data_IF_626866487197
#
_entry.id   IF_626866487197
#
_cell.length_a   1.000
_cell.length_b   1.000
_cell.length_c   1.000
_cell.angle_alpha   90.00
_cell.angle_beta   90.00
_cell.angle_gamma   90.00
#
_symmetry.space_group_name_H-M   'P 1'
#
loop_
_entity.id
_entity.type
_entity.pdbx_description
1 polymer ?
#
# COMPACT_ATOMS: atom_id res chain seq x y z
N UNK A 1 -30.06 73.81 -34.80
CA UNK A 1 -29.58 74.88 -33.66
C UNK A 1 -29.28 73.91 -32.79
N UNK A 2 -27.95 73.03 -32.30
CA UNK A 2 -27.55 72.78 -31.02
C UNK A 2 -28.16 71.63 -30.44
N UNK A 3 -27.75 70.62 -29.70
CA UNK A 3 -26.46 70.08 -29.37
C UNK A 3 -26.49 69.00 -28.42
N UNK A 4 -26.08 67.89 -28.84
CA UNK A 4 -25.43 67.13 -27.86
C UNK A 4 -26.65 66.67 -26.48
N UNK A 5 -26.63 64.86 -26.72
CA UNK A 5 -25.77 64.10 -25.72
C UNK A 5 -26.37 62.81 -25.08
N UNK A 6 -26.14 61.67 -26.09
CA UNK A 6 -26.28 60.22 -25.34
C UNK A 6 -25.42 59.77 -24.93
N UNK A 7 -25.16 58.75 -23.94
CA UNK A 7 -24.61 57.73 -23.51
C UNK A 7 -23.07 58.20 -22.15
N UNK A 8 -24.07 57.61 -20.80
CA UNK A 8 -22.58 56.97 -20.24
C UNK A 8 -23.71 55.71 -19.18
N UNK A 9 -22.94 54.25 -20.09
CA UNK A 9 -23.04 53.39 -19.11
C UNK A 9 -21.64 52.93 -18.72
N UNK A 10 -21.71 52.93 -17.70
CA UNK A 10 -20.23 52.18 -16.86
C UNK A 10 -20.47 50.58 -16.87
N UNK A 11 -20.01 50.00 -18.07
CA UNK A 11 -19.11 48.72 -18.01
C UNK A 11 -18.53 48.30 -17.20
N UNK A 12 -18.79 47.51 -16.16
CA UNK A 12 -18.24 47.04 -15.05
C UNK A 12 -17.77 45.90 -15.94
N UNK A 13 -16.00 45.69 -16.33
CA UNK A 13 -15.40 44.16 -16.18
C UNK A 13 -14.60 43.70 -14.95
N UNK A 14 -15.59 42.73 -14.98
CA UNK A 14 -15.50 41.94 -13.73
C UNK A 14 -14.49 40.87 -13.71
N UNK A 15 -13.31 41.13 -14.13
CA UNK A 15 -11.42 40.14 -14.41
C UNK A 15 -12.08 39.05 -13.50
N UNK A 16 -12.25 38.03 -13.93
CA UNK A 16 -12.16 36.24 -13.69
C UNK A 16 -10.51 36.09 -13.18
N UNK A 17 -9.98 36.30 -11.97
CA UNK A 17 -9.48 35.71 -11.54
C UNK A 17 -9.54 33.72 -11.42
N UNK A 18 -8.27 33.72 -12.34
CA UNK A 18 -8.49 32.00 -12.00
C UNK A 18 -7.94 31.65 -11.16
N UNK A 19 -7.83 31.41 -10.02
CA UNK A 19 -7.76 30.91 -8.87
C UNK A 19 -6.63 29.12 -9.17
N UNK A 20 -5.20 28.85 -8.91
CA UNK A 20 -4.46 27.96 -8.79
C UNK A 20 -5.70 26.98 -8.25
N UNK A 21 -5.89 25.45 -9.48
CA UNK A 21 -6.22 24.52 -8.51
C UNK A 21 -5.24 23.66 -7.85
N UNK A 22 -5.70 23.54 -6.50
CA UNK A 22 -5.19 22.88 -5.64
C UNK A 22 -5.31 21.62 -6.43
N UNK A 23 -3.56 20.96 -6.30
CA UNK A 23 -4.19 19.64 -6.92
C UNK A 23 -4.25 18.50 -5.81
N UNK A 24 -5.23 18.10 -4.94
CA UNK A 24 -5.07 16.77 -4.26
C UNK A 24 -4.61 16.40 -3.76
N UNK A 25 -3.77 16.44 -2.88
CA UNK A 25 -2.73 15.45 -2.09
C UNK A 25 -3.22 13.83 -2.73
N UNK A 26 -2.64 12.61 -2.54
CA UNK A 26 -2.80 11.91 -2.96
C UNK A 26 -3.10 11.10 -1.56
N UNK A 27 -4.13 10.78 -1.05
CA UNK A 27 -3.79 9.93 0.25
C UNK A 27 -3.00 8.94 0.44
N UNK A 28 -1.56 8.95 1.00
CA UNK A 28 0.19 8.12 1.25
C UNK A 28 -0.42 6.46 1.65
N UNK A 29 -1.73 6.42 1.69
CA UNK A 29 -2.12 4.97 2.61
C UNK A 29 -3.46 4.44 1.50
N UNK A 30 -3.89 5.35 0.69
CA UNK A 30 -4.46 4.55 -0.55
C UNK A 30 -4.28 3.30 -0.73
N UNK A 31 -3.17 3.30 -1.43
CA UNK A 31 -2.58 1.79 -2.43
C UNK A 31 -2.92 0.58 -1.18
N UNK A 32 -2.29 0.86 0.03
CA UNK A 32 -2.30 0.09 0.96
C UNK A 32 -3.70 -0.47 1.16
N UNK A 33 -5.05 1.00 1.50
CA UNK A 33 -6.37 0.19 1.82
C UNK A 33 -6.87 -0.45 0.96
N UNK A 34 -6.57 -0.44 -0.34
CA UNK A 34 -7.09 -1.00 -1.83
C UNK A 34 -6.67 -1.96 -2.39
N UNK A 35 -5.28 -2.39 -1.59
CA UNK A 35 -4.93 -3.42 -2.26
C UNK A 35 -5.17 -5.04 -1.32
N UNK A 36 -4.90 -6.18 -1.82
CA UNK A 36 -5.18 -7.45 -1.54
C UNK A 36 -3.46 -7.97 -1.96
N UNK A 37 -3.88 -9.53 -1.33
CA UNK A 37 -2.80 -10.86 -1.70
C UNK A 37 -3.64 -11.77 -1.63
N UNK A 38 -3.71 -12.09 -2.45
CA UNK A 38 -5.17 -13.46 -3.11
C UNK A 38 -6.07 -12.65 -2.22
N UNK A 39 -6.95 -13.50 -1.13
CA UNK A 39 -8.13 -13.22 -0.36
C UNK A 39 -7.62 -12.49 0.96
N UNK A 40 -6.34 -12.24 1.48
CA UNK A 40 -6.07 -11.55 2.35
C UNK A 40 -6.03 -10.03 2.33
N UNK A 41 -6.21 -9.28 3.05
CA UNK A 41 -6.80 -8.00 3.38
C UNK A 41 -6.44 -7.59 4.57
N UNK A 42 -5.51 -5.85 4.71
CA UNK A 42 -5.39 -5.53 6.41
C UNK A 42 -6.74 -5.50 6.95
N UNK A 43 -6.78 -5.66 8.32
CA UNK A 43 -7.38 -5.18 9.05
C UNK A 43 -8.24 -6.67 9.77
N UNK A 44 -7.64 -7.61 8.57
CA UNK A 44 -8.91 -8.84 8.41
C UNK A 44 -8.88 -9.83 10.04
N UNK A 45 -9.76 -9.80 10.81
CA UNK A 45 -9.26 -10.43 11.59
C UNK A 45 -8.99 -11.97 11.97
N UNK A 46 -8.02 -12.67 12.73
CA UNK A 46 -7.06 -13.42 12.46
C UNK A 46 -7.85 -14.50 12.48
N UNK A 47 -9.23 -14.63 13.20
CA UNK A 47 -10.64 -15.96 13.11
C UNK A 47 -10.88 -15.90 11.71
N UNK A 48 -11.08 -14.87 10.81
CA UNK A 48 -11.29 -14.87 9.67
C UNK A 48 -10.76 -14.98 7.83
N UNK A 49 -9.36 -15.40 8.67
CA UNK A 49 -7.95 -16.17 7.84
C UNK A 49 -8.39 -17.04 7.53
N UNK A 50 -8.62 -17.64 6.02
CA UNK A 50 -8.27 -18.50 5.48
C UNK A 50 -7.37 -18.96 4.62
N UNK A 51 -6.64 -20.20 5.45
CA UNK A 51 -5.27 -20.44 4.16
C UNK A 51 -5.61 -21.83 4.05
N UNK A 52 -5.39 -22.25 2.60
CA UNK A 52 -5.06 -23.73 2.30
C UNK A 52 -4.25 -24.64 3.47
N UNK A 53 -4.87 -26.05 3.34
CA UNK A 53 -4.23 -26.63 4.45
C UNK A 53 -3.01 -27.16 4.50
N UNK A 54 -2.24 -26.79 2.58
CA UNK A 54 -1.20 -27.05 2.24
C UNK A 54 0.01 -26.06 3.30
N UNK A 55 -0.53 -24.98 3.75
CA UNK A 55 0.01 -23.89 4.72
C UNK A 55 0.67 -24.51 6.18
N UNK A 56 0.02 -25.72 6.36
CA UNK A 56 0.15 -26.14 7.59
C UNK A 56 -0.34 -25.29 8.37
N UNK A 57 0.70 -25.55 10.14
CA UNK A 57 0.90 -24.69 10.58
C UNK A 57 1.73 -23.55 11.06
N UNK A 58 1.60 -22.48 11.56
CA UNK A 58 2.51 -21.37 11.87
C UNK A 58 3.59 -21.55 12.49
N UNK A 59 4.80 -21.01 12.68
CA UNK A 59 5.71 -20.69 13.29
C UNK A 59 5.14 -19.23 14.05
N UNK A 60 5.16 -19.03 15.34
CA UNK A 60 4.93 -17.72 15.95
C UNK A 60 6.38 -17.54 16.77
N UNK A 61 6.07 -16.14 16.61
CA UNK A 61 7.26 -15.65 17.79
C UNK A 61 6.61 -15.20 18.97
N UNK A 62 7.38 -14.24 19.64
CA UNK A 62 7.06 -14.02 20.77
C UNK A 62 6.35 -12.34 20.45
N UNK A 63 5.23 -12.27 21.02
CA UNK A 63 4.46 -11.06 21.05
C UNK A 63 5.11 -9.61 21.67
N UNK A 64 5.62 -8.56 21.03
CA UNK A 64 6.27 -7.66 21.64
C UNK A 64 5.39 -6.42 21.37
N UNK A 65 5.25 -5.61 22.05
CA UNK A 65 4.73 -3.98 22.08
C UNK A 65 5.73 -3.12 21.48
N UNK A 66 5.09 -2.40 20.46
CA UNK A 66 6.11 -1.86 19.39
C UNK A 66 5.30 0.02 20.05
N UNK A 67 6.48 0.37 20.56
CA UNK A 67 6.14 1.78 21.33
C UNK A 67 5.84 2.68 20.44
N UNK A 68 5.74 2.91 18.80
CA UNK A 68 5.63 3.59 17.92
C UNK A 68 3.64 3.94 17.55
N UNK A 69 2.98 3.01 17.68
CA UNK A 69 1.78 3.02 17.97
C UNK A 69 1.03 2.52 18.84
N UNK A 70 1.36 1.97 19.88
CA UNK A 70 1.18 1.60 21.06
C UNK A 70 0.61 0.31 21.07
N UNK A 71 0.65 -0.64 20.00
CA UNK A 71 0.14 -1.98 19.89
C UNK A 71 1.01 -2.81 20.13
N UNK A 72 0.39 -4.66 20.17
CA UNK A 72 0.83 -5.62 20.86
C UNK A 72 1.09 -6.25 19.32
N UNK A 73 2.38 -6.33 18.92
CA UNK A 73 2.82 -7.35 17.05
C UNK A 73 2.99 -9.04 17.35
N UNK A 74 2.75 -9.24 16.52
CA UNK A 74 3.24 -10.77 16.73
C UNK A 74 3.77 -11.20 15.16
N UNK A 75 4.18 -11.75 14.65
CA UNK A 75 4.54 -12.89 13.32
C UNK A 75 3.78 -14.25 13.13
N UNK A 76 3.82 -14.47 12.06
CA UNK A 76 3.04 -15.78 12.15
C UNK A 76 3.67 -16.43 10.89
N UNK A 77 4.29 -17.07 11.13
CA UNK A 77 5.26 -17.93 9.60
C UNK A 77 4.83 -18.95 9.12
N UNK A 78 4.19 -19.51 7.41
CA UNK A 78 3.51 -20.08 7.28
C UNK A 78 4.91 -20.51 6.01
N UNK A 79 6.09 -21.28 6.35
CA UNK A 79 6.85 -21.98 5.00
C UNK A 79 6.85 -22.42 4.52
N UNK A 80 5.84 -23.34 5.10
CA UNK A 80 5.10 -25.00 3.42
C UNK A 80 4.66 -23.79 2.35
N UNK A 81 3.62 -22.60 2.66
CA UNK A 81 3.65 -21.99 1.43
C UNK A 81 3.73 -20.41 1.39
N UNK A 82 4.93 -20.28 2.09
CA UNK A 82 5.93 -19.15 1.46
C UNK A 82 5.09 -17.45 2.21
N UNK A 83 4.52 -17.64 3.34
CA UNK A 83 3.71 -16.43 3.71
C UNK A 83 3.79 -15.94 5.43
N UNK A 84 3.90 -14.92 5.25
CA UNK A 84 4.08 -14.81 6.75
C UNK A 84 3.12 -13.28 7.06
N UNK A 85 2.55 -13.76 8.38
CA UNK A 85 1.57 -12.88 8.72
C UNK A 85 1.79 -11.89 9.69
N UNK A 86 2.31 -10.30 9.76
CA UNK A 86 2.11 -9.48 10.69
C UNK A 86 0.68 -9.25 11.56
N UNK A 87 0.52 -9.57 13.01
CA UNK A 87 -0.92 -9.44 13.68
C UNK A 87 -0.38 -8.74 14.80
N UNK A 88 -1.46 -7.86 14.67
CA UNK A 88 -1.61 -6.77 15.93
C UNK A 88 -2.95 -6.06 16.65
N UNK A 89 -2.38 -6.50 17.61
CA UNK A 89 -4.31 -5.74 18.43
C UNK A 89 -3.08 -4.54 19.64
N UNK A 90 -4.34 -4.00 20.10
CA UNK A 90 -4.36 -3.05 21.18
C UNK A 90 -3.72 -3.25 22.74
N UNK A 91 -4.80 -4.82 22.80
CA UNK A 91 -4.35 -4.96 23.94
C UNK A 91 -4.85 -6.23 24.30
N UNK A 92 -4.04 -7.32 24.97
CA UNK A 92 -3.73 -8.61 25.44
C UNK A 92 -5.50 -9.26 25.36
N UNK A 93 -6.48 -8.70 25.78
CA UNK A 93 -7.86 -9.22 25.57
C UNK A 93 -8.57 -9.19 24.14
N UNK A 94 -7.68 -8.13 23.36
CA UNK A 94 -8.47 -7.98 21.54
C UNK A 94 -8.04 -9.02 21.13
N UNK A 95 -8.89 -9.23 19.96
CA UNK A 95 -8.66 -9.67 19.12
C UNK A 95 -7.73 -9.16 17.87
N UNK A 96 -6.80 -10.13 17.52
CA UNK A 96 -5.60 -9.67 16.72
C UNK A 96 -6.26 -9.73 15.38
N UNK A 97 -5.51 -9.12 14.51
CA UNK A 97 -6.17 -8.78 13.02
C UNK A 97 -4.86 -8.71 12.55
N UNK A 98 -4.81 -8.80 10.85
CA UNK A 98 -3.68 -8.51 9.62
C UNK A 98 -3.05 -7.08 9.74
N UNK A 99 -2.05 -6.85 9.84
CA UNK A 99 -1.26 -5.73 10.24
C UNK A 99 -0.63 -5.57 9.03
N UNK A 100 0.15 -6.79 8.54
CA UNK A 100 1.15 -6.27 6.98
C UNK A 100 1.39 -7.71 6.71
N UNK A 101 1.67 -8.52 5.32
CA UNK A 101 1.71 -9.09 4.73
C UNK A 101 3.31 -9.70 4.50
N UNK A 102 3.81 -10.24 4.23
CA UNK A 102 5.02 -10.61 3.38
C UNK A 102 4.76 -12.24 2.52
N UNK A 103 4.69 -12.30 1.53
CA UNK A 103 5.19 -13.13 0.60
C UNK A 103 6.50 -13.77 -0.05
N UNK A 104 6.94 -14.78 0.19
CA UNK A 104 8.19 -15.79 -0.44
C UNK A 104 7.63 -16.70 -1.49
N UNK A 105 8.80 -17.67 -2.02
CA UNK A 105 8.17 -18.72 -2.62
C UNK A 105 8.26 -19.71 -1.40
N UNK A 106 7.29 -20.82 -1.89
CA UNK A 106 6.88 -21.10 -3.10
C UNK A 106 5.23 -20.41 -3.11
N UNK A 107 5.08 -19.37 -2.47
CA UNK A 107 3.19 -18.89 -2.82
C UNK A 107 3.74 -18.24 -3.73
N UNK A 108 1.95 -19.00 -4.22
CA UNK A 108 1.25 -18.85 -5.06
C UNK A 108 0.29 -17.21 -5.04
N UNK A 109 0.24 -16.75 -4.49
CA UNK A 109 -0.75 -15.83 -3.72
C UNK A 109 -0.21 -14.35 -4.67
N UNK A 110 -0.92 -13.51 -5.17
CA UNK A 110 -0.91 -12.65 -6.25
C UNK A 110 -1.44 -11.22 -5.68
N UNK A 111 -1.00 -9.96 -6.01
CA UNK A 111 -1.73 -8.43 -5.80
C UNK A 111 -3.00 -8.69 -6.70
N UNK A 112 -3.84 -7.53 -6.33
CA UNK A 112 -5.12 -7.58 -7.68
C UNK A 112 -4.68 -7.30 -8.85
N UNK A 113 -3.00 -6.43 -8.73
CA UNK A 113 -2.82 -6.52 -10.34
C UNK A 113 -2.51 -7.45 -10.37
N UNK A 114 -2.31 -8.88 -10.65
CA UNK A 114 -1.69 -9.79 -10.93
C UNK A 114 -0.22 -10.20 -10.44
N UNK A 115 0.41 -9.53 -9.71
CA UNK A 115 2.21 -9.56 -9.38
C UNK A 115 2.31 -10.52 -8.66
N UNK A 116 3.06 -11.29 -8.94
CA UNK A 116 3.38 -12.37 -7.60
C UNK A 116 4.66 -12.55 -7.40
N UNK A 117 5.32 -13.32 -6.89
CA UNK A 117 6.71 -14.47 -6.66
C UNK A 117 7.06 -15.00 -8.12
N UNK A 118 8.11 -14.40 -8.67
CA UNK A 118 9.22 -14.76 -10.04
C UNK A 118 8.56 -13.75 -11.06
N UNK A 119 7.26 -12.84 -11.00
CA UNK A 119 7.02 -11.70 -12.03
C UNK A 119 8.38 -10.80 -12.49
N UNK A 120 8.30 -10.47 -13.61
CA UNK A 120 9.72 -9.31 -13.38
C UNK A 120 9.58 -8.17 -12.99
N UNK A 121 10.78 -6.99 -12.73
CA UNK A 121 10.80 -6.08 -12.57
C UNK A 121 10.03 -5.06 -13.31
N UNK A 122 10.06 -5.16 -14.58
CA UNK A 122 9.21 -4.06 -15.86
C UNK A 122 7.71 -4.78 -15.42
N UNK A 123 6.89 -6.12 -15.22
CA UNK A 123 5.65 -6.37 -14.95
C UNK A 123 4.99 -5.37 -13.81
N UNK A 124 5.93 -5.60 -12.69
CA UNK A 124 5.87 -4.48 -11.81
C UNK A 124 5.67 -3.28 -11.57
N UNK A 125 6.65 -2.57 -12.48
CA UNK A 125 6.70 -1.18 -13.14
C UNK A 125 5.14 -0.68 -13.79
N UNK A 126 5.16 -1.44 -14.47
CA UNK A 126 3.93 -1.49 -15.53
C UNK A 126 2.50 -1.45 -14.90
N UNK A 127 2.48 -2.85 -13.95
CA UNK A 127 1.33 -2.42 -13.22
C UNK A 127 1.10 -1.36 -12.18
N UNK A 128 2.44 -0.69 -10.87
CA UNK A 128 2.29 0.25 -10.22
C UNK A 128 2.80 1.46 -10.54
N UNK A 129 2.21 1.70 -12.10
CA UNK A 129 3.59 3.05 -12.63
C UNK A 129 2.61 4.61 -11.98
N UNK A 130 1.28 3.90 -11.20
CA UNK A 130 0.83 5.12 -10.71
C UNK A 130 1.06 5.75 -9.53
N UNK A 131 1.94 4.69 -8.77
CA UNK A 131 2.25 4.45 -7.21
C UNK A 131 3.80 4.47 -7.30
N UNK A 132 4.38 4.30 -8.46
CA UNK A 132 5.67 4.17 -8.18
C UNK A 132 6.64 5.15 -7.51
N UNK A 133 7.12 4.98 -6.10
CA UNK A 133 8.30 5.99 -5.31
C UNK A 133 9.78 5.61 -5.85
N UNK A 134 10.07 6.82 -6.85
CA UNK A 134 11.40 5.91 -7.26
C UNK A 134 12.74 6.35 -6.04
N UNK A 135 12.39 7.16 -5.21
CA UNK A 135 13.17 7.93 -3.89
C UNK A 135 13.07 7.08 -2.82
N UNK A 136 12.33 5.89 -2.98
CA UNK A 136 11.92 4.94 -1.57
C UNK A 136 12.57 3.64 -2.25
N UNK A 137 12.77 3.43 -3.85
CA UNK A 137 13.20 2.72 -4.62
C UNK A 137 14.61 2.42 -4.89
N UNK A 138 14.72 0.78 -5.02
CA UNK A 138 16.58 1.04 -5.30
C UNK A 138 16.64 0.00 -6.40
N UNK A 139 17.33 0.42 -7.88
CA UNK A 139 17.16 0.05 -8.67
C UNK A 139 18.09 -1.44 -8.81
N UNK A 140 17.12 -2.31 -9.42
CA UNK A 140 17.52 -3.64 -9.66
C UNK A 140 17.57 -4.46 -8.13
N UNK A 141 17.09 -3.81 -6.91
CA UNK A 141 17.32 -5.08 -5.70
C UNK A 141 15.44 -4.82 -5.29
N UNK A 142 15.20 -3.43 -5.32
CA UNK A 142 13.50 -2.70 -4.55
C UNK A 142 12.54 -2.14 -5.60
N UNK A 143 11.27 -2.27 -5.41
CA UNK A 143 10.41 -1.32 -6.21
C UNK A 143 9.26 -1.27 -5.02
N UNK A 144 9.69 0.25 -4.86
CA UNK A 144 8.36 0.68 -3.94
C UNK A 144 7.09 1.05 -4.74
N UNK A 145 6.01 0.54 -4.65
CA UNK A 145 4.74 1.09 -4.71
C UNK A 145 3.69 2.04 -3.84
N UNK A 146 3.56 2.76 -3.56
CA UNK A 146 2.81 4.17 -2.47
C UNK A 146 4.35 4.57 -1.66
N UNK A 147 4.43 4.20 -0.57
CA UNK A 147 5.31 4.92 0.56
C UNK A 147 5.94 3.17 1.47
N UNK A 148 6.72 3.57 1.81
CA UNK A 148 7.68 2.27 2.90
C UNK A 148 6.31 2.29 3.90
N UNK A 149 5.40 3.59 4.36
CA UNK A 149 5.00 3.24 5.36
C UNK A 149 3.61 2.95 5.52
N UNK A 150 3.32 2.87 3.73
CA UNK A 150 1.34 2.67 3.23
C UNK A 150 1.69 1.90 1.83
N UNK A 151 2.06 0.90 1.50
CA UNK A 151 1.90 0.37 0.21
C UNK A 151 2.75 -1.16 0.09
N UNK A 152 3.16 -1.28 -1.12
CA UNK A 152 4.01 -2.75 -1.64
C UNK A 152 5.60 -2.59 -1.66
N UNK A 153 6.11 -3.06 -1.09
CA UNK A 153 7.77 -3.48 -1.47
C UNK A 153 8.11 -4.59 -2.05
N UNK A 154 8.67 -4.53 -3.70
CA UNK A 154 8.83 -5.79 -4.10
C UNK A 154 10.42 -6.20 -3.86
N UNK A 155 10.96 -6.53 -3.32
CA UNK A 155 12.25 -7.83 -3.11
C UNK A 155 12.78 -7.97 -4.59
N UNK A 156 13.40 -7.74 -5.12
CA UNK A 156 14.30 -8.13 -6.67
C UNK A 156 15.40 -9.16 -6.46
N UNK A 157 15.29 -10.43 -7.09
CA UNK A 157 16.71 -11.12 -7.44
C UNK A 157 16.87 -11.23 -8.75
N UNK A 158 17.75 -11.10 -9.48
CA UNK A 158 18.10 -11.39 -10.77
C UNK A 158 17.03 -11.05 -11.73
N UNK A 159 16.53 -9.65 -11.26
CA UNK A 159 15.29 -8.89 -11.95
C UNK A 159 13.87 -9.68 -12.08
N UNK A 160 13.92 -10.77 -11.09
CA UNK A 160 12.24 -11.12 -10.61
C UNK A 160 12.36 -10.88 -9.23
N UNK A 161 10.56 -10.83 -9.26
CA UNK A 161 10.52 -11.08 -7.38
C UNK A 161 10.70 -11.98 -7.10
N UNK A 162 11.57 -11.73 -5.52
CA UNK A 162 11.60 -12.57 -4.92
C UNK A 162 11.05 -12.53 -3.64
N UNK A 163 10.29 -10.99 -3.37
CA UNK A 163 9.56 -11.22 -2.01
C UNK A 163 8.25 -9.95 -2.41
N UNK A 164 7.78 -10.02 -1.97
CA UNK A 164 6.58 -9.09 -1.51
C UNK A 164 6.48 -8.39 -0.02
N UNK A 165 6.46 -7.40 0.31
CA UNK A 165 5.55 -6.51 1.45
C UNK A 165 4.80 -6.00 1.26
N UNK A 166 3.53 -6.25 2.11
CA UNK A 166 2.67 -5.48 1.68
C UNK A 166 2.24 -4.91 3.53
N UNK A 167 1.64 -3.97 3.89
CA UNK A 167 1.74 -3.04 4.88
C UNK A 167 2.75 -1.89 5.28
N UNK A 168 2.96 -1.20 6.74
CA UNK A 168 4.03 -0.57 7.30
C UNK A 168 5.27 -0.67 7.07
N UNK A 169 6.49 -0.97 6.24
CA UNK A 169 7.68 -1.78 7.01
C UNK A 169 8.64 -0.64 7.84
N UNK A 170 8.19 0.42 7.71
CA UNK A 170 9.15 1.26 8.76
C UNK A 170 8.12 2.02 9.77
N UNK A 171 8.72 1.76 10.88
CA UNK A 171 8.01 2.08 12.22
C UNK A 171 8.65 2.77 13.14
#
# INVERSE_FOLDING_TARGET
MRLFSPFLTFGLALTLVASPGWAAEKDPFALMKSEQLGTLKLDLPLSQIKLPASCGSPQKDEETFWGADGALHQDWVYTACGLELGLVREKKTDPQHLFSLTLRAPSRLKTLRGIGIGSTAQAVLKAYASEYNPGESQKGLTIVAGTVYGGLIFTLKQGKVSEIFWGAAAE
#
